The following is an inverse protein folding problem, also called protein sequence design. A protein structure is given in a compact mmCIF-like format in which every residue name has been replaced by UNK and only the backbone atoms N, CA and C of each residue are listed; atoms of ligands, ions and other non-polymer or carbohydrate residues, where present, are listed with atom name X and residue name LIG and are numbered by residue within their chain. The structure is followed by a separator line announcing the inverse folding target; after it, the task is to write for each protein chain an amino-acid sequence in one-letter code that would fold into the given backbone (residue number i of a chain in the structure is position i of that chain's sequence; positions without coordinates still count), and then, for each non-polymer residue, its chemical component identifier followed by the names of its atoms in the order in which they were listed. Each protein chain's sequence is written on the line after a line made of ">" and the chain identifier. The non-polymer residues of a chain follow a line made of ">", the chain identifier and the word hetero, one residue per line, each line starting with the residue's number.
data_IF_888739895621
#
_entry.id   IF_888739895621
#
_cell.length_a   1.000
_cell.length_b   1.000
_cell.length_c   1.000
_cell.angle_alpha   90.00
_cell.angle_beta   90.00
_cell.angle_gamma   90.00
#
_symmetry.space_group_name_H-M   'P 1'
#
loop_
_entity.id
_entity.type
_entity.pdbx_description
1 polymer ?
#
# COMPACT_ATOMS: atom_id res chain seq x y z
N UNK A 1 -34.41 -0.77 -0.64
CA UNK A 1 -33.22 -0.04 0.23
C UNK A 1 -32.29 -1.08 0.99
N UNK A 2 -31.24 -1.50 0.37
CA UNK A 2 -30.47 -2.34 -0.61
C UNK A 2 -29.58 -2.80 0.91
N UNK A 3 -29.80 -3.94 2.03
CA UNK A 3 -28.81 -3.82 3.03
C UNK A 3 -27.71 -4.03 2.93
N UNK A 4 -27.29 -3.20 3.61
CA UNK A 4 -25.36 -2.84 3.49
C UNK A 4 -25.12 -3.99 4.53
N UNK A 5 -25.19 -5.17 4.45
CA UNK A 5 -24.57 -6.46 4.96
C UNK A 5 -22.63 -5.27 5.65
N UNK A 6 -22.55 -5.14 6.52
CA UNK A 6 -21.19 -4.91 6.82
C UNK A 6 -20.96 -6.18 6.36
N UNK A 7 -19.22 -6.20 5.50
CA UNK A 7 -18.63 -6.98 4.87
C UNK A 7 -17.98 -7.25 6.09
N UNK A 8 -17.87 -9.00 6.30
CA UNK A 8 -17.06 -9.04 7.10
C UNK A 8 -15.36 -9.39 6.84
N UNK A 9 -14.78 -8.79 7.52
CA UNK A 9 -13.02 -8.54 7.35
C UNK A 9 -12.66 -10.24 6.90
N UNK A 10 -11.95 -10.20 5.94
CA UNK A 10 -11.58 -11.31 4.85
C UNK A 10 -9.80 -11.02 5.28
N UNK A 11 -9.06 -11.58 5.55
CA UNK A 11 -7.65 -11.44 5.81
C UNK A 11 -7.05 -12.20 4.57
N UNK A 12 -7.27 -13.54 3.73
CA UNK A 12 -6.76 -13.83 2.85
C UNK A 12 -7.33 -12.85 1.41
N UNK A 13 -8.38 -12.14 1.54
CA UNK A 13 -8.53 -11.04 0.76
C UNK A 13 -7.51 -9.79 0.53
N UNK A 14 -7.50 -9.38 2.08
CA UNK A 14 -6.35 -8.64 1.84
C UNK A 14 -4.71 -8.65 1.51
N UNK A 15 -4.40 -10.36 2.28
CA UNK A 15 -3.51 -10.32 1.48
C UNK A 15 -3.04 -10.69 -0.17
N UNK A 16 -4.17 -11.22 -0.42
CA UNK A 16 -3.96 -11.03 -2.14
C UNK A 16 -4.17 -9.96 -2.90
N UNK A 17 -4.97 -8.74 -1.95
CA UNK A 17 -4.39 -7.58 -2.63
C UNK A 17 -3.44 -6.71 -2.71
N UNK A 18 -2.36 -7.13 -1.41
CA UNK A 18 -1.17 -6.38 -0.95
C UNK A 18 -0.43 -7.05 -1.91
N UNK A 19 -0.13 -8.10 -2.18
CA UNK A 19 0.55 -9.27 -2.97
C UNK A 19 0.26 -8.67 -4.55
N UNK A 20 -0.86 -8.47 -4.63
CA UNK A 20 -0.96 -7.62 -6.29
C UNK A 20 -0.46 -6.31 -6.61
N UNK A 21 -0.85 -5.68 -5.58
CA UNK A 21 -0.27 -3.93 -5.54
C UNK A 21 1.59 -4.17 -5.33
N UNK A 22 2.34 -5.39 -4.52
CA UNK A 22 3.51 -5.64 -4.51
C UNK A 22 3.68 -5.73 -5.97
N UNK A 23 2.97 -6.51 -7.23
CA UNK A 23 3.22 -6.34 -8.36
C UNK A 23 3.23 -5.24 -9.21
N UNK A 24 2.32 -4.50 -9.33
CA UNK A 24 2.17 -3.57 -9.98
C UNK A 24 2.94 -2.46 -9.63
N UNK A 25 3.09 -1.98 -8.34
CA UNK A 25 4.32 -1.13 -7.99
C UNK A 25 5.41 -1.63 -8.29
N UNK A 26 6.18 -3.06 -8.58
CA UNK A 26 7.27 -3.22 -9.52
C UNK A 26 7.22 -3.11 -10.63
N UNK A 27 5.88 -3.16 -11.31
CA UNK A 27 5.37 -2.56 -12.97
C UNK A 27 5.98 -1.42 -13.34
N UNK A 28 5.41 -1.02 -12.59
CA UNK A 28 5.03 0.88 -12.58
C UNK A 28 6.16 1.94 -12.08
N UNK A 29 6.94 0.98 -10.90
CA UNK A 29 8.78 1.41 -11.09
C UNK A 29 9.87 1.30 -12.13
N UNK A 30 9.39 -0.14 -13.13
CA UNK A 30 10.34 -0.28 -14.52
C UNK A 30 9.79 0.72 -15.18
N UNK A 31 8.49 1.28 -15.25
CA UNK A 31 8.15 2.25 -16.81
C UNK A 31 8.17 3.11 -16.05
N UNK A 32 8.55 3.82 -14.96
CA UNK A 32 9.01 4.94 -14.84
C UNK A 32 10.60 5.14 -14.59
N UNK A 33 10.97 4.30 -14.79
CA UNK A 33 12.64 4.40 -15.07
C UNK A 33 12.93 4.38 -16.36
N UNK A 34 11.94 3.83 -16.85
CA UNK A 34 12.49 4.15 -18.35
C UNK A 34 12.09 5.24 -19.18
N UNK A 35 11.30 6.38 -18.52
CA UNK A 35 10.90 7.71 -18.60
C UNK A 35 11.86 8.87 -18.54
N UNK A 36 12.78 8.20 -17.21
CA UNK A 36 13.92 8.94 -17.17
C UNK A 36 13.85 9.41 -15.91
N UNK A 37 14.50 10.71 -15.57
CA UNK A 37 14.69 12.08 -14.64
C UNK A 37 12.94 12.20 -14.31
N UNK A 38 11.94 12.85 -15.31
CA UNK A 38 10.62 13.13 -15.14
C UNK A 38 9.89 12.90 -14.65
N UNK A 39 10.09 11.11 -14.10
CA UNK A 39 8.98 9.84 -13.89
C UNK A 39 9.71 9.62 -12.45
N UNK A 40 10.57 10.34 -12.16
CA UNK A 40 11.52 9.89 -10.57
C UNK A 40 10.57 10.31 -9.84
N UNK A 41 9.03 11.27 -9.74
CA UNK A 41 8.62 10.84 -8.55
C UNK A 41 7.22 9.67 -8.65
N UNK A 42 7.12 9.37 -10.22
CA UNK A 42 6.49 8.32 -9.88
C UNK A 42 7.28 6.80 -9.89
N UNK A 43 8.29 6.46 -9.66
CA UNK A 43 8.86 5.88 -9.28
C UNK A 43 9.33 5.73 -8.30
N UNK A 44 9.40 6.72 -7.25
CA UNK A 44 9.33 6.88 -5.66
C UNK A 44 8.08 6.67 -4.67
N UNK A 45 6.71 6.88 -5.79
CA UNK A 45 5.29 7.03 -5.68
C UNK A 45 5.38 5.13 -5.75
N UNK A 46 5.45 4.84 -6.60
CA UNK A 46 5.42 3.15 -6.99
C UNK A 46 6.15 2.58 -5.87
N UNK A 47 7.57 3.09 -5.36
CA UNK A 47 8.67 2.23 -4.44
C UNK A 47 7.59 2.81 -2.82
N UNK A 48 6.95 3.42 -2.49
CA UNK A 48 6.54 3.93 -1.63
C UNK A 48 5.14 2.95 -1.14
N UNK A 49 4.36 3.04 -2.01
CA UNK A 49 3.64 1.46 -2.35
C UNK A 49 3.96 0.27 -2.43
N UNK A 50 5.10 -0.64 -2.71
CA UNK A 50 5.84 -1.84 -2.57
C UNK A 50 6.10 -1.80 -1.32
N UNK A 51 6.73 -0.81 -0.98
CA UNK A 51 7.38 -0.95 0.50
C UNK A 51 6.17 -1.16 1.78
N UNK A 52 4.74 -0.35 1.76
CA UNK A 52 3.85 -0.40 2.56
C UNK A 52 3.32 -1.80 2.18
N UNK A 53 3.29 -2.05 1.01
CA UNK A 53 2.77 -3.60 0.99
C UNK A 53 2.96 -4.34 1.60
N UNK A 54 4.43 -4.75 1.42
CA UNK A 54 5.65 -5.32 1.55
C UNK A 54 5.68 -5.58 2.67
N UNK A 55 5.76 -4.64 3.92
CA UNK A 55 5.45 -4.66 5.02
C UNK A 55 4.67 -5.34 5.94
N UNK A 56 3.36 -5.42 5.03
CA UNK A 56 1.97 -6.01 5.55
C UNK A 56 1.15 -7.13 5.21
N UNK A 57 2.16 -7.72 3.59
CA UNK A 57 1.40 -8.98 3.07
C UNK A 57 1.34 -10.09 4.21
N UNK A 58 3.12 -9.82 4.91
CA UNK A 58 3.01 -11.44 5.68
C UNK A 58 3.05 -11.47 6.97
N UNK A 59 2.36 -9.97 7.74
CA UNK A 59 2.03 -9.99 9.12
C UNK A 59 0.59 -10.97 9.20
N UNK A 60 0.51 -11.36 10.42
CA UNK A 60 -0.47 -11.58 11.19
C UNK A 60 -1.53 -11.27 11.69
N UNK A 61 -1.45 -9.39 11.64
CA UNK A 61 -1.89 -8.36 11.21
C UNK A 61 -3.49 -8.39 10.59
N UNK A 62 -2.96 -9.03 9.12
CA UNK A 62 -4.43 -8.91 8.29
C UNK A 62 -5.37 -9.59 8.26
N UNK A 63 -5.35 -10.44 9.90
CA UNK A 63 -6.34 -11.56 10.04
C UNK A 63 -7.56 -10.86 10.43
N UNK A 64 -7.30 -9.52 10.96
CA UNK A 64 -8.11 -8.70 11.91
C UNK A 64 -8.15 -6.97 11.48
N UNK A 65 -9.22 -6.47 11.34
CA UNK A 65 -9.06 -5.63 10.82
C UNK A 65 -8.68 -4.57 12.04
N UNK A 66 -9.08 -4.79 12.63
CA UNK A 66 -8.03 -3.83 14.02
C UNK A 66 -6.98 -3.98 13.91
N UNK A 67 -5.95 -5.35 14.42
CA UNK A 67 -5.08 -5.47 14.14
C UNK A 67 -4.33 -5.00 12.99
N UNK A 68 -4.88 -4.97 11.74
CA UNK A 68 -4.48 -4.60 10.48
C UNK A 68 -4.50 -2.96 10.82
N UNK A 69 -5.49 -2.21 11.39
CA UNK A 69 -5.30 -1.06 11.20
C UNK A 69 -4.65 -0.27 12.56
N UNK A 70 -4.08 -1.65 13.32
CA UNK A 70 -3.17 -0.64 14.52
C UNK A 70 -1.32 -0.77 13.75
N UNK A 71 -1.39 -2.26 13.31
CA UNK A 71 -0.21 -2.24 12.57
C UNK A 71 0.14 -0.59 11.42
N UNK A 72 -0.92 -0.39 10.84
CA UNK A 72 -0.67 0.61 9.71
C UNK A 72 -0.32 2.15 10.71
N UNK A 73 -0.88 2.14 11.68
CA UNK A 73 -0.34 3.54 13.03
C UNK A 73 1.03 2.96 13.27
N UNK A 74 1.27 2.05 13.94
CA UNK A 74 2.73 1.61 13.94
C UNK A 74 3.84 1.68 12.83
N UNK A 75 3.17 1.63 11.68
CA UNK A 75 3.94 1.74 10.83
C UNK A 75 4.02 3.68 9.96
N UNK A 76 3.02 3.97 10.07
CA UNK A 76 2.97 5.44 10.16
C UNK A 76 3.63 6.25 11.03
N UNK A 77 3.95 5.80 12.86
CA UNK A 77 4.76 6.51 13.26
C UNK A 77 6.11 6.16 13.56
N UNK A 78 6.60 5.52 12.38
CA UNK A 78 7.95 5.28 12.27
C UNK A 78 8.45 7.29 12.12
N UNK A 79 9.86 7.10 12.42
CA UNK A 79 10.43 8.46 11.97
C UNK A 79 11.18 8.06 10.50
N UNK A 80 11.28 7.18 10.23
CA UNK A 80 12.03 7.09 8.99
C UNK A 80 12.14 5.67 8.42
N UNK A 81 12.06 5.88 6.95
CA UNK A 81 11.60 4.79 6.00
C UNK A 81 12.44 4.63 4.85
N UNK A 82 13.53 3.33 5.27
CA UNK A 82 14.46 3.21 4.37
C UNK A 82 14.24 2.06 3.65
N UNK A 83 14.53 2.45 1.86
CA UNK A 83 14.18 1.74 0.90
C UNK A 83 15.49 2.56 -0.20
N UNK A 84 15.75 0.47 -0.91
CA UNK A 84 16.78 0.79 -1.81
C UNK A 84 15.28 0.99 -3.26
N UNK A 85 16.49 1.72 -4.33
CA UNK A 85 15.81 2.26 -5.16
C UNK A 85 14.78 3.53 -5.35
N UNK A 86 14.52 4.34 -4.44
CA UNK A 86 14.52 6.03 -4.43
C UNK A 86 15.67 6.63 -4.95
N UNK A 87 15.08 7.71 -5.15
CA UNK A 87 15.53 8.87 -5.79
C UNK A 87 15.69 9.98 -5.00
N UNK A 88 14.61 10.43 -4.15
CA UNK A 88 14.63 11.22 -2.93
C UNK A 88 14.04 10.53 -1.99
N UNK A 89 14.28 10.75 -1.05
CA UNK A 89 14.05 10.17 0.73
C UNK A 89 13.14 10.85 1.21
N UNK A 90 12.83 11.93 0.99
CA UNK A 90 11.98 13.26 1.26
C UNK A 90 11.00 12.77 0.80
N UNK A 91 10.87 13.14 -0.70
CA UNK A 91 9.80 12.63 -1.23
C UNK A 91 8.84 11.10 -1.06
N UNK A 92 9.66 10.40 -0.93
CA UNK A 92 9.36 8.91 -0.76
C UNK A 92 8.92 8.72 0.83
N UNK A 93 9.21 10.01 1.77
CA UNK A 93 8.95 9.59 2.81
C UNK A 93 7.23 9.88 2.62
N UNK A 94 6.98 11.03 2.20
CA UNK A 94 5.96 12.01 1.63
C UNK A 94 5.08 10.87 1.26
N UNK A 95 5.60 10.20 0.09
CA UNK A 95 4.66 9.04 -0.20
C UNK A 95 3.76 8.28 0.87
N UNK A 96 5.04 7.49 1.12
CA UNK A 96 4.76 6.17 2.18
C UNK A 96 3.66 6.91 3.00
N UNK A 97 3.91 7.94 4.05
CA UNK A 97 2.99 8.61 5.20
C UNK A 97 1.48 8.66 4.50
N UNK A 98 1.47 8.83 2.99
CA UNK A 98 0.28 9.40 2.07
C UNK A 98 -0.56 8.26 1.97
N UNK A 99 0.23 7.08 1.51
CA UNK A 99 -0.30 5.89 1.13
C UNK A 99 -0.68 4.83 2.15
N UNK A 100 -0.21 5.19 3.65
CA UNK A 100 -0.13 4.38 4.92
C UNK A 100 -1.28 5.20 5.18
N UNK A 101 -1.90 6.31 4.97
CA UNK A 101 -3.06 6.95 5.18
C UNK A 101 -4.64 6.74 4.41
N UNK A 102 -3.92 6.52 3.55
CA UNK A 102 -5.13 5.59 2.46
C UNK A 102 -5.31 4.75 3.13
N UNK A 103 -4.50 3.90 2.82
CA UNK A 103 -4.68 2.17 3.42
C UNK A 103 -5.14 1.91 5.10
N UNK A 104 -5.28 3.52 5.97
CA UNK A 104 -5.85 3.41 6.90
C UNK A 104 -7.21 3.94 7.17
N UNK A 105 -7.79 4.50 5.80
CA UNK A 105 -9.09 4.56 5.11
C UNK A 105 -9.65 3.76 4.72
N UNK A 106 -8.96 3.02 4.00
CA UNK A 106 -9.58 1.69 3.52
C UNK A 106 -9.82 0.89 4.54
N UNK A 107 -9.04 0.62 5.41
CA UNK A 107 -9.72 -0.52 6.58
C UNK A 107 -10.05 0.00 7.50
N UNK A 108 -10.78 1.31 7.23
CA UNK A 108 -11.62 1.65 8.05
C UNK A 108 -13.08 1.49 7.32
N UNK A 109 -13.37 1.71 6.40
CA UNK A 109 -14.30 1.54 5.64
C UNK A 109 -14.64 0.04 4.98
N UNK A 110 -13.52 -0.67 5.34
CA UNK A 110 -13.45 -2.11 4.87
C UNK A 110 -13.79 -2.27 3.18
N UNK A 111 -13.70 -1.17 2.54
CA UNK A 111 -13.55 -1.31 1.07
C UNK A 111 -12.24 -1.25 -0.01
N UNK A 112 -12.64 -1.57 -1.23
CA UNK A 112 -11.46 -1.50 -2.11
C UNK A 112 -10.17 -2.59 -1.79
N UNK A 113 -10.37 -3.40 -1.08
CA UNK A 113 -9.44 -4.97 -0.92
C UNK A 113 -9.97 -5.62 -1.99
N UNK A 114 -10.97 -5.45 -2.22
CA UNK A 114 -11.09 -6.66 -3.60
C UNK A 114 -11.06 -6.13 -4.60
N UNK A 115 -10.44 -5.16 -4.92
CA UNK A 115 -10.21 -4.69 -6.19
C UNK A 115 -9.00 -5.10 -6.52
N UNK A 116 -8.81 -5.83 -7.78
CA UNK A 116 -7.35 -6.64 -7.90
C UNK A 116 -7.55 -5.27 -9.42
N UNK A 117 -8.44 -5.11 -9.65
CA UNK A 117 -8.40 -4.84 -11.21
C UNK A 117 -7.76 -3.40 -11.48
N UNK A 118 -7.37 -2.84 -11.31
CA UNK A 118 -6.68 -1.62 -11.53
C UNK A 118 -5.37 -1.75 -11.83
N UNK A 119 -4.49 -1.23 -13.07
CA UNK A 119 -3.57 -1.46 -13.88
C UNK A 119 -3.23 -2.43 -14.88
N UNK A 120 -4.40 -3.07 -15.77
CA UNK A 120 -3.73 -3.30 -17.28
C UNK A 120 -4.08 -1.28 -17.84
#
# INVERSE_FOLDING_TARGET
>A
MADEKSKDWNGETVRTWLASRIVSARADQVAAERGGRDRQDDCDKAAAEEMVCAALKGSASTESQKAFGEALRALLDRDDYIWSGVYNDTRFDRHVRTYIRKLIKMTKTKEGFENLKRYQ
#
